data_IF_276623165233
#
_entry.id   IF_276623165233
#
_cell.length_a   1.000
_cell.length_b   1.000
_cell.length_c   1.000
_cell.angle_alpha   90.00
_cell.angle_beta   90.00
_cell.angle_gamma   90.00
#
_symmetry.space_group_name_H-M   'P 1'
#
loop_
_entity.id
_entity.type
_entity.pdbx_description
1 polymer ?
#
# COMPACT_ATOMS: atom_id res chain seq x y z
N UNK A 1 32.98 -26.59 -35.70
CA UNK A 1 31.42 -26.02 -35.01
C UNK A 1 31.26 -24.61 -34.74
N UNK A 2 30.15 -24.43 -35.29
CA UNK A 2 29.49 -22.48 -35.37
C UNK A 2 29.03 -22.38 -34.11
N UNK A 3 29.39 -21.74 -33.34
CA UNK A 3 28.72 -21.59 -31.46
C UNK A 3 27.88 -20.05 -31.81
N UNK A 4 26.39 -20.45 -31.88
CA UNK A 4 25.37 -20.00 -31.76
C UNK A 4 25.40 -18.90 -30.81
N UNK A 5 25.58 -17.83 -30.53
CA UNK A 5 25.27 -16.97 -29.38
C UNK A 5 23.75 -16.22 -29.71
N UNK A 6 22.87 -17.03 -28.52
CA UNK A 6 21.56 -16.82 -28.58
C UNK A 6 20.96 -16.18 -26.95
N UNK A 7 19.92 -14.59 -27.45
CA UNK A 7 19.68 -14.05 -26.56
C UNK A 7 18.60 -14.96 -25.25
N UNK A 8 18.45 -14.93 -24.21
CA UNK A 8 17.18 -15.38 -23.48
C UNK A 8 16.61 -14.45 -23.25
N UNK A 9 15.55 -14.72 -22.97
CA UNK A 9 14.24 -13.64 -23.00
C UNK A 9 13.55 -14.11 -21.84
N UNK A 10 12.88 -12.77 -20.54
CA UNK A 10 11.98 -13.25 -19.61
C UNK A 10 10.59 -14.05 -20.16
N UNK A 11 10.59 -15.46 -20.00
CA UNK A 11 9.00 -15.36 -20.65
C UNK A 11 7.36 -14.85 -19.48
N UNK A 12 6.71 -15.42 -20.44
CA UNK A 12 5.13 -15.07 -20.07
C UNK A 12 4.86 -16.03 -18.95
N UNK A 13 4.80 -15.43 -17.68
CA UNK A 13 4.74 -16.54 -16.26
C UNK A 13 2.91 -16.47 -15.98
N UNK A 14 2.37 -15.70 -16.89
CA UNK A 14 1.00 -16.02 -16.49
C UNK A 14 0.48 -15.02 -17.77
N UNK A 15 -1.12 -15.23 -17.44
CA UNK A 15 -2.04 -14.50 -18.61
C UNK A 15 -1.92 -12.88 -18.28
N UNK A 16 -1.88 -12.39 -17.43
CA UNK A 16 -1.86 -10.91 -16.98
C UNK A 16 -0.36 -10.45 -15.99
N UNK A 17 0.80 -11.08 -16.13
CA UNK A 17 2.07 -11.09 -16.44
C UNK A 17 2.92 -10.21 -17.06
N UNK A 18 3.11 -8.83 -16.80
CA UNK A 18 3.63 -7.93 -17.53
C UNK A 18 5.36 -7.85 -17.27
N UNK A 19 5.82 -8.04 -15.72
CA UNK A 19 7.15 -7.74 -15.24
C UNK A 19 6.91 -9.11 -13.94
N UNK A 20 8.24 -9.06 -14.15
CA UNK A 20 8.95 -10.18 -12.79
C UNK A 20 10.62 -9.66 -12.46
N UNK A 21 10.73 -9.81 -11.32
CA UNK A 21 12.08 -9.15 -10.92
C UNK A 21 12.41 -10.77 -10.42
N UNK A 22 14.13 -10.93 -11.21
CA UNK A 22 14.75 -11.89 -10.67
C UNK A 22 15.53 -11.97 -9.55
N UNK A 23 15.09 -12.63 -8.11
CA UNK A 23 15.34 -12.88 -6.98
C UNK A 23 16.66 -13.30 -6.79
N UNK A 24 17.09 -14.89 -7.89
CA UNK A 24 18.06 -15.51 -7.86
C UNK A 24 18.87 -16.21 -8.93
N UNK A 25 19.94 -16.15 -9.16
CA UNK A 25 20.51 -16.80 -10.06
C UNK A 25 21.00 -17.87 -9.84
N UNK A 26 20.28 -19.26 -9.99
CA UNK A 26 20.84 -20.74 -9.86
C UNK A 26 22.33 -21.42 -10.56
N UNK A 27 22.38 -20.52 -11.81
CA UNK A 27 23.51 -20.87 -12.52
C UNK A 27 24.71 -19.59 -12.39
N UNK A 28 25.60 -19.31 -13.21
CA UNK A 28 26.97 -18.63 -12.93
C UNK A 28 27.23 -18.69 -14.85
N UNK A 29 27.92 -17.13 -15.42
CA UNK A 29 28.62 -17.04 -16.19
C UNK A 29 29.53 -18.03 -16.53
N UNK A 30 29.52 -18.52 -17.60
CA UNK A 30 30.29 -19.87 -17.16
C UNK A 30 30.05 -21.65 -17.38
N UNK A 31 28.79 -21.49 -16.36
CA UNK A 31 28.35 -22.96 -16.17
C UNK A 31 27.66 -23.77 -17.93
N UNK A 32 28.16 -24.96 -17.73
CA UNK A 32 26.81 -25.37 -18.46
C UNK A 32 25.80 -25.77 -18.04
N UNK A 33 24.52 -25.89 -18.90
CA UNK A 33 23.21 -25.74 -18.50
C UNK A 33 22.58 -26.65 -18.67
N UNK A 34 21.97 -27.56 -18.61
CA UNK A 34 20.80 -28.42 -19.29
C UNK A 34 19.12 -27.69 -19.30
N UNK A 35 18.55 -28.40 -20.49
CA UNK A 35 17.24 -27.74 -20.26
C UNK A 35 16.26 -27.96 -19.22
N UNK A 36 16.19 -28.43 -18.53
CA UNK A 36 15.74 -29.21 -17.27
C UNK A 36 16.21 -28.45 -16.13
N UNK A 37 17.96 -27.70 -16.04
CA UNK A 37 18.06 -27.50 -15.12
C UNK A 37 17.42 -25.85 -14.49
N UNK A 38 17.32 -25.63 -13.40
CA UNK A 38 16.87 -24.75 -12.99
C UNK A 38 17.74 -23.31 -13.17
N UNK A 39 17.51 -22.58 -13.57
CA UNK A 39 17.98 -21.27 -13.96
C UNK A 39 18.15 -20.04 -13.32
N UNK A 40 17.27 -19.53 -12.98
CA UNK A 40 17.11 -18.49 -11.94
C UNK A 40 15.46 -18.49 -11.68
N UNK A 41 15.46 -17.87 -10.21
CA UNK A 41 14.39 -17.42 -9.72
C UNK A 41 13.41 -16.09 -9.82
N UNK A 42 12.62 -16.30 -10.15
CA UNK A 42 11.84 -14.87 -10.42
C UNK A 42 10.58 -14.50 -9.46
N UNK A 43 10.41 -13.32 -8.94
CA UNK A 43 9.06 -13.39 -8.25
C UNK A 43 8.11 -12.31 -9.35
N UNK A 44 6.78 -12.54 -8.81
CA UNK A 44 6.04 -11.27 -9.39
C UNK A 44 4.49 -11.41 -9.23
N UNK A 45 4.48 -10.16 -9.15
CA UNK A 45 3.20 -9.54 -8.02
C UNK A 45 2.17 -10.71 -7.56
N UNK A 46 2.39 -11.96 -8.04
CA UNK A 46 1.11 -13.01 -7.57
C UNK A 46 1.95 -14.17 -7.14
N UNK A 47 2.91 -14.91 -7.35
CA UNK A 47 3.97 -16.11 -7.06
C UNK A 47 5.11 -15.70 -7.33
N UNK A 48 5.87 -16.84 -6.87
CA UNK A 48 7.54 -17.01 -6.45
C UNK A 48 7.48 -18.32 -7.47
N UNK A 49 8.66 -17.88 -8.85
CA UNK A 49 8.40 -19.58 -9.52
C UNK A 49 10.14 -19.44 -10.02
N UNK A 50 10.49 -21.17 -9.75
CA UNK A 50 11.43 -21.44 -10.13
C UNK A 50 11.31 -21.73 -11.94
N UNK A 51 12.58 -20.96 -12.78
CA UNK A 51 11.98 -20.90 -14.09
C UNK A 51 13.88 -21.86 -14.66
N UNK A 52 12.92 -23.15 -15.16
CA UNK A 52 14.24 -23.81 -15.85
C UNK A 52 15.06 -23.16 -17.79
N UNK A 53 15.96 -23.81 -17.43
CA UNK A 53 16.44 -22.75 -18.99
C UNK A 53 16.34 -22.79 -20.24
N UNK A 54 15.52 -24.16 -20.58
CA UNK A 54 14.69 -24.53 -21.72
C UNK A 54 15.72 -24.66 -22.92
N UNK A 55 16.90 -24.79 -22.77
CA UNK A 55 17.64 -24.79 -23.60
C UNK A 55 19.40 -25.58 -22.96
N UNK A 56 20.11 -26.42 -23.87
CA UNK A 56 21.37 -27.19 -23.27
C UNK A 56 22.75 -26.08 -24.19
N UNK A 57 23.45 -25.69 -22.76
CA UNK A 57 24.53 -24.63 -23.69
C UNK A 57 25.41 -24.22 -22.35
N UNK A 58 25.94 -23.27 -22.71
CA UNK A 58 26.94 -22.80 -21.63
C UNK A 58 26.56 -21.24 -21.38
N UNK A 59 26.01 -20.71 -20.34
CA UNK A 59 25.77 -19.21 -20.25
C UNK A 59 26.65 -18.30 -20.25
N UNK A 60 26.84 -17.65 -21.39
CA UNK A 60 28.08 -16.78 -21.43
C UNK A 60 27.84 -15.28 -20.99
N UNK A 61 26.82 -15.12 -20.59
CA UNK A 61 26.78 -13.42 -19.89
C UNK A 61 24.97 -13.51 -18.98
N UNK A 62 25.02 -12.77 -18.18
CA UNK A 62 23.77 -12.41 -16.92
C UNK A 62 23.71 -11.16 -17.27
N UNK A 63 22.59 -10.58 -18.13
CA UNK A 63 22.34 -9.00 -18.47
C UNK A 63 21.67 -8.85 -17.28
N UNK A 64 20.81 -9.20 -16.21
CA UNK A 64 20.28 -8.77 -15.53
C UNK A 64 20.79 -9.16 -14.27
N UNK A 65 20.67 -8.37 -13.12
CA UNK A 65 21.24 -9.05 -11.97
C UNK A 65 20.39 -8.93 -11.04
N UNK A 66 20.46 -9.84 -9.99
CA UNK A 66 19.77 -10.09 -9.02
C UNK A 66 19.02 -8.98 -8.38
N UNK A 67 17.78 -8.93 -8.28
CA UNK A 67 17.06 -7.96 -7.57
C UNK A 67 16.68 -7.37 -8.38
N UNK A 68 16.72 -7.19 -9.91
CA UNK A 68 16.35 -6.01 -10.93
C UNK A 68 15.13 -6.99 -11.17
N UNK A 69 14.14 -5.97 -11.95
CA UNK A 69 12.82 -6.03 -12.84
C UNK A 69 12.80 -5.89 -13.81
N UNK A 70 12.35 -6.65 -14.76
CA UNK A 70 12.33 -6.59 -15.88
C UNK A 70 11.41 -6.76 -16.93
N UNK A 71 10.59 -6.11 -17.81
CA UNK A 71 9.37 -6.75 -18.40
C UNK A 71 9.21 -7.99 -19.06
N UNK A 72 8.57 -8.97 -19.62
CA UNK A 72 8.34 -10.01 -20.53
C UNK A 72 8.78 -9.69 -21.65
N UNK A 73 9.82 -10.86 -22.09
CA UNK A 73 10.31 -10.75 -23.51
C UNK A 73 11.54 -9.35 -23.83
N UNK A 74 11.79 -8.95 -22.42
CA UNK A 74 13.27 -8.23 -22.28
C UNK A 74 14.29 -9.15 -22.31
N UNK A 75 16.05 -8.50 -22.95
CA UNK A 75 16.63 -9.85 -22.81
C UNK A 75 17.47 -9.55 -21.36
N UNK A 76 17.25 -11.18 -20.44
CA UNK A 76 17.69 -11.48 -19.32
C UNK A 76 19.41 -12.13 -19.18
N UNK A 77 19.70 -12.82 -20.01
CA UNK A 77 21.21 -13.68 -20.16
C UNK A 77 21.35 -13.80 -21.61
N UNK A 78 22.59 -14.18 -21.98
CA UNK A 78 23.12 -14.87 -23.01
C UNK A 78 23.56 -15.90 -23.21
N UNK A 79 23.57 -17.19 -23.85
CA UNK A 79 24.06 -18.99 -24.09
C UNK A 79 24.52 -18.89 -24.86
N UNK A 80 25.64 -19.84 -25.14
CA UNK A 80 25.93 -20.55 -26.40
C UNK A 80 25.24 -21.84 -26.28
N UNK A 81 24.54 -21.93 -27.67
CA UNK A 81 23.85 -23.51 -27.55
C UNK A 81 24.61 -24.60 -28.82
N UNK A 82 25.08 -25.58 -28.67
CA UNK A 82 25.35 -26.88 -29.41
C UNK A 82 24.72 -27.01 -30.32
N UNK A 83 24.08 -26.47 -31.28
CA UNK A 83 23.03 -27.17 -32.25
C UNK A 83 21.80 -27.07 -32.13
N UNK A 84 21.02 -27.01 -33.22
CA UNK A 84 19.75 -26.72 -33.49
C UNK A 84 19.12 -25.45 -32.79
N UNK A 85 18.18 -24.77 -33.84
CA UNK A 85 17.23 -23.45 -33.87
C UNK A 85 16.41 -23.79 -32.59
N UNK A 86 15.73 -22.31 -32.24
CA UNK A 86 14.60 -22.83 -31.13
C UNK A 86 13.07 -23.24 -32.20
N UNK A 87 12.70 -24.23 -31.77
CA UNK A 87 11.08 -24.24 -31.92
C UNK A 87 10.44 -23.74 -30.36
N UNK A 88 9.54 -22.65 -30.80
CA UNK A 88 8.88 -22.27 -30.18
C UNK A 88 7.22 -22.97 -29.90
N UNK A 89 7.39 -23.81 -28.99
CA UNK A 89 5.87 -24.17 -29.20
C UNK A 89 5.28 -24.36 -27.90
N UNK A 90 4.24 -23.54 -27.22
CA UNK A 90 3.62 -23.24 -26.48
C UNK A 90 3.02 -24.58 -25.86
N UNK A 91 2.63 -25.48 -24.88
CA UNK A 91 1.76 -26.47 -24.42
C UNK A 91 0.73 -26.01 -24.03
N UNK A 92 -0.06 -26.54 -23.64
CA UNK A 92 -1.95 -26.06 -23.66
C UNK A 92 -2.00 -27.16 -22.19
N UNK A 93 -2.49 -26.79 -21.31
CA UNK A 93 -3.11 -27.28 -19.95
C UNK A 93 -3.21 -28.95 -20.07
N UNK A 94 -2.96 -29.94 -19.18
CA UNK A 94 -3.82 -30.96 -19.08
C UNK A 94 -3.87 -31.71 -17.20
N UNK A 95 -5.03 -31.39 -16.86
CA UNK A 95 -5.73 -31.86 -15.90
C UNK A 95 -5.28 -33.64 -15.71
N UNK A 96 -4.97 -33.83 -14.56
CA UNK A 96 -5.45 -34.77 -13.55
C UNK A 96 -4.67 -35.43 -12.60
N UNK A 97 -5.14 -35.59 -11.60
CA UNK A 97 -5.14 -36.20 -9.65
C UNK A 97 -5.71 -37.47 -10.32
N UNK A 98 -5.64 -37.97 -9.42
CA UNK A 98 -4.78 -39.35 -7.89
C UNK A 98 -4.57 -40.11 -8.15
N UNK A 99 -3.43 -41.00 -7.58
CA UNK A 99 -3.87 -42.57 -6.56
C UNK A 99 -2.81 -43.06 -5.43
N UNK A 100 -3.16 -43.53 -4.87
CA UNK A 100 -2.49 -43.92 -3.57
C UNK A 100 -1.39 -44.80 -3.79
N UNK A 101 -0.54 -44.76 -2.32
CA UNK A 101 -0.42 -46.17 -1.69
C UNK A 101 0.67 -47.20 -1.86
N UNK A 102 1.79 -47.88 -1.22
CA UNK A 102 1.44 -48.45 -0.10
C UNK A 102 2.98 -48.32 0.23
N UNK A 103 3.34 -48.34 1.70
CA UNK A 103 3.71 -49.17 2.75
C UNK A 103 5.67 -49.71 2.73
N UNK A 104 6.25 -49.52 3.50
CA UNK A 104 7.55 -50.85 4.00
C UNK A 104 8.30 -50.27 4.60
N UNK A 105 8.11 -50.22 5.74
CA UNK A 105 9.50 -50.49 6.82
C UNK A 105 9.70 -51.84 6.87
N UNK A 106 10.75 -52.51 7.16
CA UNK A 106 11.46 -51.94 8.88
C UNK A 106 13.02 -52.27 8.78
N UNK A 107 13.79 -51.67 9.66
CA UNK A 107 14.75 -51.78 10.70
C UNK A 107 15.80 -51.69 10.55
N UNK A 108 17.19 -51.62 10.93
CA UNK A 108 17.98 -51.64 11.97
C UNK A 108 19.77 -51.20 11.75
N UNK A 109 20.14 -50.62 12.69
CA UNK A 109 21.21 -50.83 13.43
C UNK A 109 22.42 -49.59 13.23
N UNK A 110 22.78 -49.05 13.89
CA UNK A 110 24.13 -48.33 14.43
C UNK A 110 24.97 -49.39 14.68
N UNK A 111 26.47 -48.52 14.19
CA UNK A 111 26.73 -48.08 15.34
C UNK A 111 28.04 -47.22 14.56
N UNK A 112 28.44 -45.98 15.93
CA UNK A 112 29.68 -45.71 15.80
C UNK A 112 30.41 -44.55 15.51
N UNK A 113 30.63 -43.20 15.53
CA UNK A 113 31.85 -42.41 15.55
C UNK A 113 32.99 -42.25 14.51
N UNK A 114 32.44 -40.95 14.35
CA UNK A 114 33.87 -40.14 13.65
C UNK A 114 33.58 -38.81 13.95
N UNK A 115 34.19 -37.40 14.04
CA UNK A 115 34.39 -36.22 14.42
C UNK A 115 33.60 -35.32 13.22
N UNK A 116 32.65 -34.86 13.85
CA UNK A 116 31.71 -34.40 12.74
C UNK A 116 32.71 -32.50 12.21
N UNK A 117 32.86 -32.59 11.04
CA UNK A 117 32.74 -31.87 11.03
C UNK A 117 31.48 -30.62 10.64
N UNK A 118 31.23 -29.18 10.83
CA UNK A 118 30.31 -28.63 10.55
C UNK A 118 29.81 -28.62 9.13
N UNK A 119 28.74 -28.85 8.84
CA UNK A 119 28.18 -29.04 7.78
C UNK A 119 28.04 -27.06 7.44
N UNK A 120 28.41 -26.53 5.98
CA UNK A 120 28.38 -25.39 5.90
C UNK A 120 27.35 -25.19 5.18
N UNK A 121 25.71 -24.82 5.45
CA UNK A 121 24.72 -24.09 5.26
C UNK A 121 24.86 -22.94 4.92
N UNK A 122 24.51 -22.68 3.52
CA UNK A 122 23.88 -21.17 3.70
C UNK A 122 25.06 -20.00 3.48
N UNK A 123 25.37 -19.49 2.27
CA UNK A 123 26.49 -17.98 2.31
C UNK A 123 26.22 -16.74 3.43
N UNK A 124 25.33 -17.42 4.53
CA UNK A 124 25.97 -16.10 5.18
C UNK A 124 27.32 -16.20 6.21
N UNK A 125 27.92 -14.71 6.13
CA UNK A 125 29.10 -14.26 6.95
C UNK A 125 28.99 -14.77 8.42
N UNK A 126 30.34 -15.57 8.49
CA UNK A 126 30.24 -16.16 9.73
C UNK A 126 30.39 -14.86 10.54
N UNK A 127 29.76 -14.15 10.77
CA UNK A 127 29.27 -12.86 12.33
C UNK A 127 29.62 -13.91 14.03
N UNK A 128 30.20 -12.77 14.63
CA UNK A 128 30.86 -13.80 15.87
C UNK A 128 29.13 -13.02 16.90
N UNK A 129 29.62 -13.60 18.35
CA UNK A 129 28.34 -13.13 19.05
C UNK A 129 28.40 -11.65 19.78
N UNK A 130 29.44 -10.99 19.90
CA UNK A 130 29.60 -9.88 19.88
C UNK A 130 29.12 -8.66 18.83
N UNK A 131 29.84 -9.36 17.28
CA UNK A 131 28.97 -8.52 16.17
C UNK A 131 27.65 -8.57 16.35
N UNK A 132 27.13 -9.84 16.33
CA UNK A 132 26.04 -9.86 15.56
C UNK A 132 25.07 -9.18 16.99
N UNK A 133 25.34 -8.69 18.19
CA UNK A 133 24.88 -8.24 19.50
C UNK A 133 24.45 -7.10 18.60
N UNK A 134 25.92 -6.14 18.12
CA UNK A 134 25.99 -4.85 18.18
C UNK A 134 25.07 -4.67 16.99
N UNK A 135 25.04 -5.56 16.23
CA UNK A 135 23.90 -5.26 14.59
C UNK A 135 22.78 -5.26 15.04
N UNK A 136 22.37 -5.92 15.95
CA UNK A 136 20.95 -6.79 16.59
C UNK A 136 20.76 -4.90 17.14
N UNK A 137 21.35 -4.37 18.17
CA UNK A 137 21.40 -3.18 19.30
C UNK A 137 20.96 -1.96 18.05
N UNK A 138 21.70 -2.19 17.46
CA UNK A 138 21.69 -0.68 16.21
C UNK A 138 21.42 -1.04 15.28
N UNK A 139 19.83 -2.54 14.92
CA UNK A 139 19.11 -2.17 13.87
C UNK A 139 19.98 -2.50 12.65
N UNK A 140 21.36 -2.85 12.34
CA UNK A 140 22.06 -2.98 11.28
C UNK A 140 22.27 -4.08 10.70
N UNK A 141 21.57 -3.81 9.11
CA UNK A 141 21.54 -5.27 8.32
C UNK A 141 23.02 -5.69 8.14
N UNK A 142 23.61 -6.73 8.14
CA UNK A 142 25.43 -7.43 8.17
C UNK A 142 25.51 -6.89 6.76
N UNK A 143 24.49 -7.39 5.44
CA UNK A 143 24.71 -6.93 4.29
C UNK A 143 25.31 -5.54 3.87
N UNK A 144 25.05 -4.41 4.69
CA UNK A 144 25.60 -3.33 4.80
C UNK A 144 26.74 -2.45 4.87
N UNK A 145 27.41 -3.74 6.44
CA UNK A 145 28.54 -3.57 6.75
C UNK A 145 29.77 -4.05 6.01
N UNK A 146 30.57 -3.08 5.26
CA UNK A 146 31.88 -3.50 4.76
C UNK A 146 32.83 -4.62 5.89
N UNK A 147 32.85 -5.63 5.55
CA UNK A 147 33.76 -6.27 6.50
C UNK A 147 35.67 -6.41 6.27
N UNK A 148 36.27 -5.80 7.02
CA UNK A 148 37.84 -5.73 6.52
C UNK A 148 38.49 -6.92 7.65
N UNK A 149 38.00 -8.15 8.00
CA UNK A 149 38.30 -9.33 8.50
C UNK A 149 38.32 -10.20 7.61
N UNK A 150 39.88 -11.38 8.00
CA UNK A 150 39.73 -12.45 7.03
C UNK A 150 38.43 -12.83 6.35
N UNK A 151 39.11 -13.25 4.77
CA UNK A 151 37.69 -13.62 4.08
C UNK A 151 36.59 -12.64 4.25
N UNK A 152 36.48 -11.39 4.11
CA UNK A 152 35.53 -10.53 4.63
C UNK A 152 34.09 -10.45 5.70
N UNK A 153 34.95 -10.86 6.72
CA UNK A 153 34.24 -11.40 7.86
C UNK A 153 33.96 -9.71 8.39
N UNK A 154 33.01 -9.43 9.13
CA UNK A 154 32.72 -8.35 10.26
C UNK A 154 33.15 -8.36 11.48
N UNK A 155 33.94 -7.32 11.19
CA UNK A 155 34.69 -6.81 13.12
C UNK A 155 33.64 -5.83 13.82
N UNK A 156 34.03 -5.65 15.09
CA UNK A 156 33.46 -4.84 16.03
C UNK A 156 34.09 -3.69 15.10
N UNK A 157 35.07 -3.54 14.87
CA UNK A 157 35.59 -2.30 14.54
C UNK A 157 34.86 -1.59 13.41
N UNK A 158 34.68 -2.38 12.27
CA UNK A 158 33.67 -2.41 10.97
C UNK A 158 32.29 -1.84 11.22
N UNK A 159 31.72 -2.33 12.35
CA UNK A 159 30.26 -1.78 12.83
C UNK A 159 30.68 -0.44 13.68
N UNK A 160 31.71 -0.59 14.24
CA UNK A 160 31.86 0.79 14.61
C UNK A 160 32.24 2.21 14.01
N UNK A 161 33.11 1.71 13.19
CA UNK A 161 33.52 2.73 12.21
C UNK A 161 32.48 2.93 11.13
N UNK A 162 31.94 2.20 10.75
CA UNK A 162 29.87 2.05 10.11
C UNK A 162 29.08 2.92 10.81
N UNK A 163 28.65 2.98 11.99
CA UNK A 163 28.38 3.72 12.91
C UNK A 163 28.32 5.15 12.94
N UNK A 164 30.17 5.57 12.59
CA UNK A 164 30.70 6.56 12.98
C UNK A 164 30.34 7.22 11.72
N UNK A 165 30.43 7.28 10.58
CA UNK A 165 30.18 7.57 9.61
C UNK A 165 28.43 7.86 9.05
N UNK A 166 27.72 6.57 10.19
CA UNK A 166 26.40 6.58 9.41
C UNK A 166 25.60 7.07 10.74
N UNK A 167 25.87 8.08 11.35
CA UNK A 167 25.48 8.76 12.71
C UNK A 167 23.65 8.72 12.85
N UNK A 168 22.86 7.63 12.83
CA UNK A 168 21.58 7.31 12.62
C UNK A 168 21.32 5.95 12.93
N UNK A 169 20.24 5.57 13.55
CA UNK A 169 19.52 4.45 13.56
C UNK A 169 18.90 3.92 12.02
N UNK A 170 19.07 2.77 11.63
CA UNK A 170 18.73 2.25 9.93
C UNK A 170 17.55 1.42 10.43
N UNK A 171 16.11 1.89 9.93
CA UNK A 171 14.98 1.01 10.04
C UNK A 171 14.70 0.58 9.03
N UNK A 172 14.74 -0.62 8.67
CA UNK A 172 13.91 -1.19 7.69
C UNK A 172 12.77 -1.02 7.28
N UNK A 173 11.93 -0.70 6.31
CA UNK A 173 10.65 -0.66 6.13
C UNK A 173 10.03 -2.13 6.39
N UNK A 174 8.94 -2.23 6.66
CA UNK A 174 7.76 -3.37 7.45
C UNK A 174 7.04 -3.53 6.03
N UNK A 175 6.39 -4.51 5.42
CA UNK A 175 6.06 -4.73 4.13
C UNK A 175 5.03 -4.00 4.02
N UNK A 176 3.89 -3.72 5.10
CA UNK A 176 3.04 -2.54 4.81
C UNK A 176 3.91 -0.96 4.24
N UNK A 177 5.02 -0.84 5.24
CA UNK A 177 5.27 0.83 4.78
C UNK A 177 6.08 0.82 3.37
N UNK A 178 6.68 -0.61 2.80
CA UNK A 178 6.84 -0.37 1.33
C UNK A 178 5.96 -0.48 0.53
N UNK A 179 4.77 -0.92 0.43
CA UNK A 179 3.52 -1.04 -0.40
C UNK A 179 2.85 0.51 -0.38
N UNK A 180 2.90 1.09 1.20
CA UNK A 180 2.44 2.36 1.43
C UNK A 180 3.69 3.46 0.23
N UNK A 181 5.06 3.50 0.42
CA UNK A 181 5.78 4.28 -0.34
C UNK A 181 5.57 4.35 -1.61
N UNK A 182 5.59 3.00 -2.36
CA UNK A 182 5.62 2.36 -3.59
C UNK A 182 4.58 3.20 -4.39
N UNK A 183 3.12 3.01 -3.45
CA UNK A 183 1.68 3.22 -3.59
C UNK A 183 1.52 5.16 -3.75
N UNK A 184 2.25 5.17 -2.96
CA UNK A 184 2.40 7.30 -2.95
C UNK A 184 3.17 7.73 -3.79
N UNK A 185 4.24 7.07 -4.28
CA UNK A 185 4.88 7.74 -5.00
C UNK A 185 4.18 7.48 -6.64
N UNK A 186 3.73 6.27 -6.61
CA UNK A 186 2.77 6.25 -8.52
C UNK A 186 1.78 6.81 -8.58
N UNK A 187 0.86 7.03 -7.06
CA UNK A 187 -0.13 8.37 -7.25
C UNK A 187 0.39 9.48 -7.47
N UNK A 188 1.87 10.09 -6.71
CA UNK A 188 2.24 11.54 -7.03
C UNK A 188 2.61 11.67 -8.60
N UNK A 189 3.00 10.51 -9.43
CA UNK A 189 4.17 10.59 -10.64
C UNK A 189 2.61 10.40 -11.57
N UNK A 190 1.50 9.54 -11.30
CA UNK A 190 0.48 9.34 -12.06
C UNK A 190 -0.36 10.55 -11.94
N UNK A 191 -0.70 11.11 -11.30
CA UNK A 191 -1.49 12.59 -11.03
C UNK A 191 -1.18 13.90 -10.47
N UNK A 192 -1.49 14.87 -11.50
CA UNK A 192 -0.99 15.74 -11.30
C UNK A 192 -2.21 16.64 -10.04
N UNK A 193 -1.61 16.29 -9.03
CA UNK A 193 -2.45 17.13 -7.36
C UNK A 193 -2.56 18.53 -7.54
N UNK A 194 -3.85 18.77 -7.35
CA UNK A 194 -3.80 20.28 -6.85
C UNK A 194 -4.54 20.35 -5.86
N UNK A 195 -4.55 21.55 -5.01
CA UNK A 195 -5.27 21.56 -3.50
C UNK A 195 -6.15 22.41 -3.37
N UNK A 196 -7.38 22.57 -2.87
CA UNK A 196 -8.55 23.34 -2.52
C UNK A 196 -8.64 23.14 -0.99
N UNK A 197 -8.84 24.72 -0.32
CA UNK A 197 -9.25 24.27 1.20
C UNK A 197 -10.41 25.62 1.41
N UNK A 198 -11.48 25.20 2.39
CA UNK A 198 -12.27 25.65 2.48
C UNK A 198 -12.46 25.93 4.04
N UNK A 199 -13.05 27.19 5.03
CA UNK A 199 -13.24 26.95 6.13
C UNK A 199 -14.40 26.82 6.49
N UNK A 200 -15.28 26.19 7.23
CA UNK A 200 -16.66 25.92 7.61
C UNK A 200 -16.99 25.93 8.75
N UNK A 201 -18.29 26.65 9.40
CA UNK A 201 -18.93 26.44 10.16
C UNK A 201 -19.35 24.97 10.95
N UNK A 202 -18.99 24.71 11.85
CA UNK A 202 -19.55 23.14 12.41
C UNK A 202 -20.99 23.73 13.33
N UNK A 203 -21.45 24.82 13.74
CA UNK A 203 -22.20 25.16 14.93
C UNK A 203 -23.29 24.55 14.45
N UNK A 204 -23.93 24.55 13.84
CA UNK A 204 -25.42 23.44 13.59
C UNK A 204 -24.88 21.76 13.67
N UNK A 205 -24.03 21.44 13.43
CA UNK A 205 -23.34 19.92 13.70
C UNK A 205 -23.09 20.21 14.59
N UNK A 206 -21.83 21.06 15.63
CA UNK A 206 -22.47 21.28 17.09
C UNK A 206 -23.74 20.90 17.81
N UNK A 207 -24.44 21.30 17.39
CA UNK A 207 -25.70 21.76 18.22
C UNK A 207 -26.48 19.87 17.87
N UNK A 208 -26.77 19.22 16.48
CA UNK A 208 -26.73 18.02 17.11
C UNK A 208 -26.06 17.10 17.59
N UNK A 209 -24.85 17.42 17.68
CA UNK A 209 -23.80 16.34 18.46
C UNK A 209 -24.36 16.57 20.17
N UNK A 210 -24.37 17.70 20.21
CA UNK A 210 -24.67 18.61 21.68
C UNK A 210 -26.50 17.50 21.99
N UNK A 211 -26.94 17.79 21.44
CA UNK A 211 -28.62 16.97 21.45
C UNK A 211 -27.97 15.29 21.50
N UNK A 212 -27.93 15.15 20.76
CA UNK A 212 -27.68 13.08 20.34
C UNK A 212 -26.40 12.60 20.90
N UNK A 213 -25.33 13.25 21.24
CA UNK A 213 -24.06 12.75 21.78
C UNK A 213 -24.69 11.66 23.51
N UNK A 214 -24.87 12.43 24.30
CA UNK A 214 -24.98 11.58 24.78
C UNK A 214 -25.92 10.66 25.02
N UNK A 215 -26.92 10.24 24.24
CA UNK A 215 -27.83 9.26 24.50
C UNK A 215 -27.08 8.08 23.33
N UNK A 216 -26.58 8.84 22.17
CA UNK A 216 -25.48 7.89 21.32
C UNK A 216 -24.14 7.12 22.41
N UNK A 217 -23.43 8.31 22.93
CA UNK A 217 -22.38 7.56 23.95
C UNK A 217 -23.29 6.33 24.58
N UNK A 218 -24.19 6.60 25.57
CA UNK A 218 -24.89 5.68 26.08
C UNK A 218 -25.25 3.86 25.03
N UNK A 219 -25.52 4.61 24.25
CA UNK A 219 -26.24 3.16 23.40
C UNK A 219 -24.95 2.80 22.73
N UNK A 220 -23.58 3.24 22.26
CA UNK A 220 -22.87 2.77 21.20
C UNK A 220 -21.15 2.98 22.22
N UNK A 221 -21.24 2.97 23.28
CA UNK A 221 -19.78 3.19 24.21
C UNK A 221 -18.82 4.55 23.82
N UNK A 222 -19.43 5.20 22.76
CA UNK A 222 -18.07 6.10 21.68
C UNK A 222 -18.96 7.30 21.63
N UNK A 223 -18.05 8.54 21.47
CA UNK A 223 -18.48 10.11 21.10
C UNK A 223 -18.74 9.70 19.70
N UNK A 224 -19.99 10.64 19.75
CA UNK A 224 -20.16 11.33 18.04
C UNK A 224 -19.18 12.26 17.94
N UNK A 225 -18.38 11.92 16.59
CA UNK A 225 -17.56 12.86 15.54
C UNK A 225 -17.89 13.67 15.33
N UNK A 226 -17.69 14.58 14.42
CA UNK A 226 -17.78 15.28 12.85
C UNK A 226 -17.69 14.51 11.80
N UNK A 227 -17.19 13.62 11.46
CA UNK A 227 -16.46 12.84 10.64
C UNK A 227 -18.16 12.28 10.18
N UNK A 228 -19.31 11.65 10.70
CA UNK A 228 -20.30 10.74 10.20
C UNK A 228 -21.20 12.25 9.09
N UNK A 229 -21.05 13.46 10.09
CA UNK A 229 -21.99 14.28 9.45
C UNK A 229 -20.89 14.75 7.82
N UNK A 230 -19.81 15.33 7.85
CA UNK A 230 -18.85 15.69 6.52
C UNK A 230 -19.11 14.51 5.33
N UNK A 231 -19.34 13.34 5.74
CA UNK A 231 -19.81 11.95 5.06
C UNK A 231 -20.93 12.25 4.84
N UNK A 232 -22.09 12.28 5.22
CA UNK A 232 -23.22 12.62 4.94
C UNK A 232 -22.88 14.12 3.51
N UNK A 233 -22.68 15.06 4.50
CA UNK A 233 -22.60 16.38 3.21
C UNK A 233 -21.83 16.42 2.14
N UNK A 234 -21.05 15.34 2.29
CA UNK A 234 -20.37 14.72 1.17
C UNK A 234 -21.07 14.14 -0.06
N UNK A 235 -21.75 12.60 0.47
CA UNK A 235 -22.87 12.29 -0.17
C UNK A 235 -23.64 12.95 -1.26
N UNK A 236 -24.49 14.50 -0.05
CA UNK A 236 -25.21 15.23 -1.14
C UNK A 236 -24.82 15.75 -1.64
N UNK A 237 -23.04 16.45 -1.79
CA UNK A 237 -23.03 17.24 -2.77
C UNK A 237 -22.18 16.33 -3.58
N UNK A 238 -21.96 15.36 -3.63
CA UNK A 238 -21.79 14.42 -4.89
C UNK A 238 -22.85 14.35 -6.06
N UNK A 239 -24.57 14.52 -5.54
CA UNK A 239 -25.21 14.18 -6.97
C UNK A 239 -24.82 15.50 -7.66
N UNK A 240 -24.71 16.87 -6.79
CA UNK A 240 -24.46 18.15 -8.05
C UNK A 240 -22.92 18.02 -8.70
N UNK A 241 -21.90 16.60 -8.30
CA UNK A 241 -20.40 16.75 -8.57
C UNK A 241 -20.33 15.95 -8.54
N UNK A 242 -20.87 14.77 -9.54
CA UNK A 242 -20.55 13.30 -9.71
C UNK A 242 -19.21 12.72 -10.29
N UNK A 243 -18.15 14.11 -10.46
CA UNK A 243 -17.05 13.52 -11.20
C UNK A 243 -15.96 13.75 -10.00
N UNK A 244 -16.55 14.27 -9.02
CA UNK A 244 -16.19 14.17 -7.77
C UNK A 244 -15.44 12.08 -7.26
N UNK A 245 -16.15 11.83 -7.88
CA UNK A 245 -16.54 10.15 -7.37
C UNK A 245 -16.57 9.63 -8.50
N UNK A 246 -14.88 9.53 -9.08
CA UNK A 246 -14.54 8.89 -9.93
C UNK A 246 -13.40 8.16 -10.06
N UNK A 247 -12.98 7.81 -11.04
CA UNK A 247 -11.30 7.01 -11.57
C UNK A 247 -11.30 7.71 -13.07
N UNK A 248 -9.57 7.93 -13.04
CA UNK A 248 -9.31 8.14 -14.35
C UNK A 248 -8.70 7.02 -14.99
N UNK A 249 -9.48 6.64 -16.43
CA UNK A 249 -9.19 5.50 -16.92
C UNK A 249 -7.75 5.91 -18.34
N UNK A 250 -8.65 5.00 -19.34
CA UNK A 250 -7.19 5.51 -20.80
C UNK A 250 -7.92 6.82 -21.34
N UNK A 251 -7.68 7.48 -21.31
CA UNK A 251 -8.44 9.00 -21.98
C UNK A 251 -9.69 9.02 -21.63
N UNK A 252 -10.47 8.67 -20.48
CA UNK A 252 -11.81 8.61 -19.51
C UNK A 252 -11.61 8.85 -18.66
N UNK A 253 -12.74 9.55 -17.96
CA UNK A 253 -13.30 9.54 -16.80
C UNK A 253 -14.58 8.67 -16.43
N UNK A 254 -14.56 7.64 -15.72
CA UNK A 254 -14.84 6.79 -14.83
C UNK A 254 -16.17 7.16 -13.96
N UNK A 255 -16.86 7.76 -14.16
CA UNK A 255 -17.70 8.18 -12.62
C UNK A 255 -19.02 7.33 -11.89
N UNK A 256 -17.72 6.97 -11.06
CA UNK A 256 -18.61 5.85 -10.04
C UNK A 256 -20.66 6.23 -9.55
N UNK A 257 -21.48 4.98 -9.73
CA UNK A 257 -23.01 5.64 -9.00
C UNK A 257 -22.70 5.88 -7.76
N UNK A 258 -22.15 4.50 -6.89
CA UNK A 258 -22.63 4.79 -5.27
C UNK A 258 -21.30 5.73 -5.00
N UNK A 259 -21.57 6.55 -3.98
CA UNK A 259 -20.61 6.27 -3.09
C UNK A 259 -19.95 4.95 -1.98
N UNK A 260 -19.14 4.46 -2.29
CA UNK A 260 -17.79 3.60 -1.77
C UNK A 260 -16.56 4.33 -0.95
N UNK A 261 -17.17 4.45 0.65
CA UNK A 261 -16.13 5.85 1.01
C UNK A 261 -15.24 5.03 1.66
N UNK A 262 -13.88 5.29 1.14
CA UNK A 262 -12.49 4.65 1.72
C UNK A 262 -12.11 5.51 2.73
N UNK A 263 -11.92 4.91 4.35
CA UNK A 263 -11.67 6.08 5.36
C UNK A 263 -10.27 5.71 5.74
N UNK A 264 -9.55 6.44 6.06
CA UNK A 264 -8.14 6.35 6.75
C UNK A 264 -8.33 5.93 7.68
N UNK A 265 -7.79 4.87 8.25
CA UNK A 265 -7.11 4.52 9.54
C UNK A 265 -5.85 4.21 9.83
N UNK A 266 -5.40 4.67 10.77
CA UNK A 266 -4.19 4.78 11.27
C UNK A 266 -3.94 3.59 12.37
N UNK A 267 -2.75 2.83 12.16
CA UNK A 267 -2.50 1.48 12.81
C UNK A 267 -1.51 1.44 14.04
N UNK A 268 -1.85 2.40 15.17
CA UNK A 268 -0.86 2.84 16.13
C UNK A 268 0.30 3.23 15.06
N UNK A 269 0.45 3.87 14.42
CA UNK A 269 1.68 3.99 13.55
C UNK A 269 2.55 3.35 12.63
N UNK A 270 2.21 2.05 12.93
CA UNK A 270 2.84 0.87 12.12
C UNK A 270 2.26 0.83 10.65
N UNK A 271 1.30 1.77 10.42
CA UNK A 271 1.04 2.18 9.26
C UNK A 271 -0.11 2.69 8.98
N UNK A 272 -0.78 2.66 7.60
CA UNK A 272 -2.10 3.26 7.42
C UNK A 272 -3.05 1.97 6.54
N UNK A 273 -3.94 2.04 6.50
CA UNK A 273 -5.00 1.30 5.55
C UNK A 273 -6.32 2.39 5.40
N UNK A 274 -7.23 1.72 4.12
CA UNK A 274 -8.07 2.69 3.80
C UNK A 274 -9.41 1.80 3.67
N UNK A 275 -10.07 1.34 4.95
CA UNK A 275 -11.29 0.45 4.54
C UNK A 275 -12.15 1.07 3.78
N UNK A 276 -13.19 -0.03 3.52
CA UNK A 276 -14.40 1.00 2.61
C UNK A 276 -15.56 0.62 3.35
N UNK A 277 -16.20 1.89 3.20
CA UNK A 277 -17.94 1.70 3.87
C UNK A 277 -18.65 1.61 2.69
N UNK A 278 -19.26 0.88 2.15
CA UNK A 278 -19.82 0.97 0.79
C UNK A 278 -21.28 1.33 0.89
N UNK A 279 -21.88 1.94 -0.18
CA UNK A 279 -23.13 2.66 -0.50
C UNK A 279 -23.26 3.63 0.72
N UNK A 280 -22.02 4.41 0.95
CA UNK A 280 -22.29 5.72 2.48
C UNK A 280 -23.44 6.57 2.10
N UNK A 281 -23.68 6.40 0.34
CA UNK A 281 -24.65 7.69 -0.13
C UNK A 281 -25.89 7.45 0.09
N UNK A 282 -25.98 6.01 0.52
CA UNK A 282 -27.58 5.83 1.53
C UNK A 282 -27.80 6.05 2.54
N UNK A 283 -26.62 6.14 3.21
CA UNK A 283 -26.55 5.87 5.04
C UNK A 283 -27.40 7.42 5.80
N UNK A 284 -27.67 6.95 6.61
CA UNK A 284 -27.96 7.97 7.77
C UNK A 284 -27.09 8.77 8.23
N UNK A 285 -26.59 9.70 8.84
CA UNK A 285 -25.83 10.20 9.95
C UNK A 285 -25.02 9.26 11.04
N UNK A 286 -26.08 8.21 11.80
CA UNK A 286 -26.02 7.41 12.59
C UNK A 286 -25.54 6.22 12.17
N UNK A 287 -26.06 5.41 11.00
CA UNK A 287 -24.99 4.32 9.91
C UNK A 287 -24.02 4.42 10.18
N UNK A 288 -24.00 5.66 8.98
CA UNK A 288 -22.47 5.90 8.87
C UNK A 288 -21.27 6.11 10.18
N UNK A 289 -21.71 6.51 11.09
CA UNK A 289 -20.81 6.38 12.31
C UNK A 289 -20.84 5.10 12.82
N UNK A 290 -21.86 4.58 12.47
CA UNK A 290 -21.56 2.92 12.51
C UNK A 290 -20.79 2.02 12.77
N UNK A 291 -20.93 2.58 10.71
CA UNK A 291 -20.49 1.25 9.90
C UNK A 291 -18.71 2.62 9.74
N UNK A 292 -18.43 3.29 9.86
CA UNK A 292 -17.02 3.82 10.24
C UNK A 292 -16.23 3.59 11.29
N UNK A 293 -17.44 3.37 12.11
CA UNK A 293 -16.31 2.64 13.74
C UNK A 293 -16.18 1.26 13.57
N UNK A 294 -16.95 0.25 12.95
CA UNK A 294 -16.94 -1.20 12.66
C UNK A 294 -15.48 -1.42 11.83
N UNK A 295 -15.71 -0.36 10.42
CA UNK A 295 -14.16 -0.79 9.62
C UNK A 295 -13.04 -0.40 10.46
N UNK A 296 -12.69 0.91 11.25
CA UNK A 296 -12.02 1.31 12.08
C UNK A 296 -11.87 0.05 13.35
N UNK A 297 -12.93 -0.33 14.12
CA UNK A 297 -12.22 -1.30 14.74
C UNK A 297 -11.71 -2.81 14.44
N UNK A 298 -12.49 -3.41 13.05
CA UNK A 298 -11.81 -4.33 12.49
C UNK A 298 -10.43 -4.01 11.58
N UNK A 299 -9.90 -2.83 11.48
CA UNK A 299 -8.92 -2.23 11.46
C UNK A 299 -7.38 -2.55 12.46
N UNK A 300 -8.13 -1.87 13.24
CA UNK A 300 -6.62 -1.98 14.40
C UNK A 300 -6.68 -3.45 14.98
N UNK A 301 -7.59 -4.15 15.37
CA UNK A 301 -7.72 -5.55 15.53
C UNK A 301 -7.61 -6.53 14.39
N UNK A 302 -6.90 -6.03 13.36
CA UNK A 302 -6.44 -7.08 12.21
C UNK A 302 -7.18 -8.15 11.92
N UNK A 303 -8.29 -7.87 11.63
CA UNK A 303 -9.37 -8.76 11.59
C UNK A 303 -9.97 -7.81 10.17
N UNK A 304 -9.61 -6.71 9.12
CA UNK A 304 -10.50 -6.80 7.82
C UNK A 304 -9.66 -8.15 7.05
N UNK A 305 -10.43 -8.40 5.70
CA UNK A 305 -10.36 -9.15 4.90
C UNK A 305 -10.03 -8.49 3.20
N UNK A 306 -9.68 -8.68 2.60
CA UNK A 306 -8.90 -8.36 1.10
C UNK A 306 -10.48 -7.46 0.62
N UNK A 307 -11.59 -8.26 0.78
CA UNK A 307 -12.51 -7.30 -0.07
C UNK A 307 -13.03 -6.15 1.10
N UNK A 308 -12.63 -5.73 2.38
CA UNK A 308 -12.67 -4.15 3.16
C UNK A 308 -11.92 -3.46 2.50
N UNK A 309 -11.00 -3.86 1.81
CA UNK A 309 -9.80 -2.93 0.92
C UNK A 309 -10.26 -2.84 -0.31
N UNK A 310 -10.76 -3.22 -0.93
CA UNK A 310 -10.97 -2.94 -2.37
C UNK A 310 -12.24 -2.18 -2.99
N UNK A 311 -12.02 -1.76 -4.26
CA UNK A 311 -13.69 -0.90 -4.25
C UNK A 311 -14.25 0.31 -4.05
N UNK A 312 -13.02 1.02 -3.31
CA UNK A 312 -13.49 2.36 -2.72
C UNK A 312 -13.75 3.38 -3.79
N UNK A 313 -14.42 4.41 -4.01
CA UNK A 313 -14.64 5.63 -4.85
C UNK A 313 -13.78 6.91 -4.68
N UNK A 314 -13.90 6.87 -2.73
CA UNK A 314 -13.83 8.38 -2.63
C UNK A 314 -13.05 7.70 -1.25
N UNK A 315 -11.87 8.79 -1.33
CA UNK A 315 -11.17 8.83 -0.12
C UNK A 315 -11.77 9.60 1.01
N UNK A 316 -11.74 9.92 2.17
CA UNK A 316 -12.10 10.47 3.81
C UNK A 316 -10.68 9.75 4.29
N UNK A 317 -9.74 11.16 5.03
CA UNK A 317 -8.82 10.94 5.83
C UNK A 317 -9.21 12.41 6.86
N UNK A 318 -8.49 11.55 8.23
CA UNK A 318 -8.91 12.86 9.66
C UNK A 318 -7.95 12.45 10.33
N UNK A 319 -7.12 13.42 10.35
CA UNK A 319 -6.12 14.19 11.36
C UNK A 319 -6.30 15.01 12.28
N UNK A 320 -7.67 15.36 12.48
CA UNK A 320 -8.02 16.32 13.40
C UNK A 320 -8.00 16.04 14.62
N UNK A 321 -7.88 14.64 15.37
CA UNK A 321 -7.58 14.28 16.55
C UNK A 321 -6.10 14.96 17.23
N UNK A 322 -5.48 15.17 16.36
CA UNK A 322 -4.32 15.35 16.58
C UNK A 322 -4.17 16.90 16.69
N UNK A 323 -4.82 17.97 16.56
CA UNK A 323 -4.91 19.34 16.64
C UNK A 323 -4.76 19.79 15.50
N UNK A 324 -4.29 19.16 13.77
CA UNK A 324 -4.39 19.73 12.83
C UNK A 324 -5.16 20.98 12.03
N UNK A 325 -4.34 21.60 11.79
CA UNK A 325 -5.02 22.80 11.07
C UNK A 325 -5.81 22.90 9.74
N UNK A 326 -5.10 21.96 8.77
CA UNK A 326 -5.13 21.11 7.77
C UNK A 326 -3.94 20.80 7.28
N UNK A 327 -4.31 19.63 5.88
CA UNK A 327 -3.09 18.93 5.65
C UNK A 327 -3.97 18.83 4.16
N UNK A 328 -3.04 18.20 3.29
CA UNK A 328 -3.37 17.80 2.13
C UNK A 328 -3.04 16.38 1.94
N UNK A 329 -3.83 15.66 1.52
CA UNK A 329 -3.10 14.03 1.65
C UNK A 329 -2.78 13.80 -0.37
N UNK A 330 -2.20 12.77 -0.17
CA UNK A 330 -1.95 11.98 -1.67
C UNK A 330 -3.47 11.44 -2.18
N UNK A 331 -3.63 11.42 -3.45
CA UNK A 331 -4.58 10.67 -3.66
C UNK A 331 -4.60 9.38 -3.51
N UNK A 332 -5.41 8.85 -3.40
CA UNK A 332 -5.57 6.92 -3.41
C UNK A 332 -5.88 6.52 -4.48
N UNK A 333 -4.94 6.32 -5.52
CA UNK A 333 -5.17 5.60 -6.92
C UNK A 333 -6.03 4.24 -6.88
N UNK A 334 -7.00 4.51 -7.61
CA UNK A 334 -7.45 5.17 -9.12
C UNK A 334 -8.46 6.54 -8.52
N UNK A 335 -8.85 6.46 -7.45
CA UNK A 335 -9.65 7.72 -7.58
C UNK A 335 -9.03 8.93 -7.65
N UNK A 336 -10.04 9.85 -8.25
CA UNK A 336 -9.28 11.30 -8.53
C UNK A 336 -9.35 12.22 -7.36
N UNK A 337 -9.98 11.78 -6.18
CA UNK A 337 -9.92 12.76 -4.98
C UNK A 337 -9.64 12.22 -3.35
N UNK A 338 -9.10 13.01 -2.70
CA UNK A 338 -9.27 13.00 -1.66
C UNK A 338 -9.59 13.91 -0.43
N UNK A 339 -10.64 13.82 0.41
CA UNK A 339 -10.82 14.93 1.35
C UNK A 339 -10.14 14.62 3.01
N UNK A 340 -9.50 15.51 3.28
CA UNK A 340 -9.16 15.57 4.57
C UNK A 340 -9.72 16.78 5.64
N UNK A 341 -10.23 15.96 6.45
CA UNK A 341 -11.16 16.69 7.67
C UNK A 341 -10.23 16.83 8.99
N UNK A 342 -9.82 18.49 9.40
CA UNK A 342 -8.94 18.72 10.79
C UNK A 342 -9.74 18.89 11.74
N UNK A 343 -8.73 19.26 12.30
CA UNK A 343 -9.52 19.75 13.95
C UNK A 343 -11.09 21.41 14.12
N UNK A 344 -11.56 20.83 14.15
CA UNK A 344 -12.79 21.91 14.70
C UNK A 344 -12.38 22.73 16.14
N UNK A 345 -12.34 23.45 15.61
CA UNK A 345 -11.78 24.53 17.11
C UNK A 345 -12.60 26.18 17.53
N UNK A 346 -12.94 26.58 18.49
CA UNK A 346 -13.24 27.58 18.90
C UNK A 346 -12.82 28.76 18.59
N UNK A 347 -13.31 29.42 17.66
CA UNK A 347 -12.51 30.76 17.06
C UNK A 347 -13.61 32.14 16.95
N UNK A 348 -13.00 33.53 17.41
CA UNK A 348 -13.83 33.95 17.16
C UNK A 348 -14.10 34.35 15.84
N UNK A 349 -15.58 34.51 15.40
CA UNK A 349 -16.11 34.71 13.92
C UNK A 349 -17.25 36.43 13.74
N UNK A 350 -17.22 36.65 13.03
CA UNK A 350 -18.26 38.05 13.43
C UNK A 350 -19.58 37.41 12.69
N UNK A 351 -20.30 37.75 13.41
CA UNK A 351 -22.09 37.19 13.32
C UNK A 351 -22.80 38.51 13.10
N UNK A 352 -23.40 38.35 11.89
CA UNK A 352 -24.38 39.40 11.31
C UNK A 352 -25.30 39.35 11.56
N UNK A 353 -26.39 40.35 12.40
CA UNK A 353 -28.08 39.97 12.86
C UNK A 353 -28.66 40.43 11.13
N UNK A 354 -30.07 40.16 11.74
CA UNK A 354 -31.00 40.37 10.64
C UNK A 354 -31.24 42.00 10.31
N UNK A 355 -30.82 42.72 11.19
CA UNK A 355 -30.44 44.60 10.77
C UNK A 355 -29.35 44.62 9.75
N UNK A 356 -28.19 43.79 9.65
CA UNK A 356 -26.65 43.91 9.40
C UNK A 356 -25.92 44.41 10.25
N UNK A 357 -26.24 44.41 11.55
CA UNK A 357 -25.39 45.18 13.09
C UNK A 357 -23.90 43.71 12.76
N UNK A 358 -22.77 43.80 12.49
CA UNK A 358 -21.23 42.83 13.09
C UNK A 358 -21.55 42.98 14.54
N UNK A 359 -21.46 41.59 14.82
CA UNK A 359 -20.82 41.32 16.53
C UNK A 359 -19.95 40.41 16.56
N UNK A 360 -18.73 40.24 17.50
CA UNK A 360 -17.85 38.96 17.57
C UNK A 360 -18.32 37.92 18.34
N UNK A 361 -19.14 36.59 17.85
CA UNK A 361 -19.21 35.47 18.28
C UNK A 361 -18.08 33.94 18.23
N UNK A 362 -18.65 33.49 18.96
CA UNK A 362 -17.66 32.45 19.04
C UNK A 362 -17.89 31.01 18.19
N UNK A 363 -17.66 30.86 17.56
CA UNK A 363 -18.06 30.11 16.09
C UNK A 363 -17.47 28.83 16.74
N UNK A 364 -17.66 27.25 15.87
CA UNK A 364 -16.85 26.32 16.20
C UNK A 364 -16.42 25.78 14.43
N UNK A 365 -14.79 26.15 14.32
CA UNK A 365 -14.48 26.47 12.98
C UNK A 365 -13.42 25.36 12.72
N UNK A 366 -13.44 25.04 11.06
CA UNK A 366 -12.76 24.01 11.21
C UNK A 366 -12.49 24.11 9.78
N UNK A 367 -11.20 23.00 8.91
CA UNK A 367 -11.10 23.37 7.32
C UNK A 367 -11.69 21.94 7.06
N UNK A 368 -11.99 22.42 5.73
CA UNK A 368 -11.71 21.07 4.55
C UNK A 368 -11.31 21.48 3.61
N UNK A 369 -9.81 20.16 3.50
CA UNK A 369 -9.04 20.40 2.25
C UNK A 369 -9.20 18.64 1.16
N UNK A 370 -9.39 19.39 0.00
CA UNK A 370 -9.79 18.66 -0.94
C UNK A 370 -8.58 18.41 -1.69
N UNK A 371 -7.55 17.11 -2.14
CA UNK A 371 -6.45 17.02 -3.04
C UNK A 371 -7.63 16.24 -4.35
N UNK A 372 -6.45 16.74 -5.44
CA UNK A 372 -7.89 16.25 -6.76
C UNK A 372 -6.96 16.43 -7.49
N UNK A 373 -7.10 15.37 -8.96
CA UNK A 373 -6.87 15.12 -9.97
C UNK A 373 -7.11 16.11 -11.19
N UNK A 374 -5.68 16.61 -11.28
CA UNK A 374 -6.07 18.13 -12.20
C UNK A 374 -6.61 17.52 -13.78
N UNK A 375 -6.72 16.33 -14.26
CA UNK A 375 -6.85 15.32 -15.13
C UNK A 375 -8.27 15.33 -15.47
N UNK A 376 -9.11 15.12 -14.42
CA UNK A 376 -10.01 15.04 -14.11
C UNK A 376 -11.35 15.98 -14.25
N UNK A 377 -10.67 16.96 -13.74
CA UNK A 377 -11.57 17.91 -13.63
C UNK A 377 -11.25 19.88 -13.12
N UNK A 378 -11.15 20.53 -13.59
CA UNK A 378 -10.68 22.14 -13.25
C UNK A 378 -11.10 22.51 -12.03
N UNK A 379 -10.51 23.68 -11.46
CA UNK A 379 -10.47 24.64 -9.77
C UNK A 379 -11.63 24.94 -9.50
N UNK A 380 -12.53 25.45 -10.67
CA UNK A 380 -13.84 26.06 -10.52
C UNK A 380 -14.60 24.86 -10.04
N UNK A 381 -14.71 23.89 -10.51
CA UNK A 381 -15.16 22.42 -10.04
C UNK A 381 -15.00 22.04 -8.84
N UNK A 382 -13.84 22.15 -8.18
CA UNK A 382 -13.30 21.40 -6.81
C UNK A 382 -13.97 22.41 -5.49
N UNK A 383 -13.94 24.02 -6.08
CA UNK A 383 -14.34 24.58 -5.07
C UNK A 383 -15.80 24.85 -5.26
N UNK A 384 -16.27 24.68 -6.35
CA UNK A 384 -18.07 24.77 -5.89
C UNK A 384 -18.45 23.13 -5.32
N UNK A 385 -17.83 22.13 -5.46
CA UNK A 385 -18.01 20.81 -4.16
C UNK A 385 -18.29 21.21 -2.90
N UNK A 386 -16.60 21.82 -2.53
CA UNK A 386 -16.33 22.53 -1.27
C UNK A 386 -17.43 22.79 -0.72
N UNK A 387 -17.72 24.05 -1.31
CA UNK A 387 -19.01 24.80 -0.86
C UNK A 387 -20.11 24.54 -0.67
N UNK A 388 -20.45 23.61 -2.25
CA UNK A 388 -21.60 22.48 -1.47
C UNK A 388 -21.99 22.03 -0.35
N UNK A 389 -20.64 21.12 -0.18
CA UNK A 389 -20.23 20.38 1.08
C UNK A 389 -20.41 21.23 2.49
N UNK A 390 -19.64 22.27 2.31
CA UNK A 390 -19.81 23.73 3.65
C UNK A 390 -21.33 24.08 3.98
N UNK A 391 -21.79 24.69 2.46
CA UNK A 391 -23.36 24.52 2.89
C UNK A 391 -24.13 23.98 3.21
N UNK A 392 -23.95 23.02 2.92
CA UNK A 392 -25.00 21.40 3.77
C UNK A 392 -24.95 21.77 5.31
N UNK A 393 -23.06 21.62 5.23
CA UNK A 393 -23.04 21.70 6.60
C UNK A 393 -23.76 22.72 7.79
N UNK A 394 -23.12 23.88 6.72
CA UNK A 394 -23.78 25.26 7.72
C UNK A 394 -25.05 25.44 7.47
N UNK A 395 -26.49 24.65 6.65
CA UNK A 395 -27.71 24.95 6.78
C UNK A 395 -28.70 24.03 6.95
N UNK A 396 -28.34 22.83 6.92
CA UNK A 396 -28.63 21.61 6.74
C UNK A 396 -29.10 21.34 8.60
N UNK A 397 -31.07 20.70 8.77
CA UNK A 397 -31.50 20.63 9.89
C UNK A 397 -30.70 18.73 10.15
N UNK A 398 -29.84 18.80 11.36
CA UNK A 398 -29.27 17.48 11.38
C UNK A 398 -30.13 16.60 12.58
N UNK A 399 -30.68 17.24 13.11
CA UNK A 399 -31.60 16.49 13.86
C UNK A 399 -32.46 15.73 13.21
N UNK A 400 -33.29 16.18 11.84
CA UNK A 400 -33.93 14.90 11.23
C UNK A 400 -33.03 13.84 10.62
N UNK A 401 -32.25 13.55 10.87
CA UNK A 401 -31.02 12.25 10.51
C UNK A 401 -31.22 11.43 11.38
N UNK A 402 -31.90 11.51 12.79
CA UNK A 402 -31.89 10.48 13.81
C UNK A 402 -33.30 9.54 13.46
N UNK A 403 -33.54 8.70 13.55
CA UNK A 403 -34.63 8.13 13.43
C UNK A 403 -35.82 8.42 14.70
N UNK A 404 -36.85 8.75 14.73
CA UNK A 404 -37.71 9.49 16.18
C UNK A 404 -37.87 7.92 17.03
#
# INVERSE_FOLDING_TARGET
RVTVVADLLLPQLGETVTEGTITRWAKRTGDRVEADDVLYEVSTDKVDSEVPAGFAGILTEIVVAEGATVLVGEVIARYESEGAAPVVEAPAPRSEAPTEESTGAPTAAAPADAPRTPKRTGGGRLLSPVVRALLADHGLDPSKVPGSGLGGRITRRDVEQYLRVHPGHVEAFSPIRRRTAQHMVASKSTSPHVLTAMEVDYGRVEGARRAHGPAWKAAEGRSLTYLPFIVRAVAEALVDHPRINASVGDGELIVHRDLNLAVAVDLDFEGLVAPVVRQADRMTVPEIARAIADVAERARSKKLVPDDLAGGTFTVTNPGQYGTLFQFPIINQPQVAILSTDGVTRRPVVEVDDEGNETVGIGSIGVLALAWDHRAFDGAYAASFLRRVRDVLESSDWAGEWPA
#
